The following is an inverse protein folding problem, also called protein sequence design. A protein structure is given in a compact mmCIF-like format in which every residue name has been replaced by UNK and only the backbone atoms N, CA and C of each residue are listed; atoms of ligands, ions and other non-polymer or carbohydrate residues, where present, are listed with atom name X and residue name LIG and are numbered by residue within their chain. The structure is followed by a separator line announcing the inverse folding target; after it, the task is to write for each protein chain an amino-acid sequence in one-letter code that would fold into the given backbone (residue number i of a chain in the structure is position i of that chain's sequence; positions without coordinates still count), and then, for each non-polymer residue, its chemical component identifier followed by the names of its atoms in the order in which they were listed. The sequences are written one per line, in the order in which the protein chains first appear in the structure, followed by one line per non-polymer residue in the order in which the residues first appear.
data_IF_068539993296
#
_entry.id   IF_068539993296
#
_cell.length_a   1.000
_cell.length_b   1.000
_cell.length_c   1.000
_cell.angle_alpha   90.00
_cell.angle_beta   90.00
_cell.angle_gamma   90.00
#
_symmetry.space_group_name_H-M   'P 1'
#
loop_
_entity.id
_entity.type
_entity.pdbx_description
1 polymer ?
#
# COMPACT_ATOMS: atom_id res chain seq x y z
N UNK A 1 32.78 58.07 -26.92
CA UNK A 1 33.06 57.17 -27.82
C UNK A 1 32.73 56.46 -28.38
N UNK A 2 32.31 56.80 -29.77
CA UNK A 2 31.70 55.69 -31.13
C UNK A 2 30.36 54.74 -30.84
N UNK A 3 29.49 54.77 -31.46
CA UNK A 3 28.73 54.07 -31.65
C UNK A 3 28.71 53.05 -32.58
N UNK A 4 28.09 51.67 -32.42
CA UNK A 4 28.09 50.98 -33.52
C UNK A 4 26.65 49.97 -33.35
N UNK A 5 25.28 50.37 -33.72
CA UNK A 5 24.19 49.10 -33.49
C UNK A 5 24.90 47.82 -34.60
N UNK A 6 23.99 47.28 -34.88
CA UNK A 6 22.22 46.96 -34.51
C UNK A 6 22.09 45.38 -35.14
N UNK A 7 20.61 45.00 -35.38
CA UNK A 7 19.72 43.92 -34.33
C UNK A 7 19.79 42.33 -34.58
N UNK A 8 18.73 42.41 -34.32
CA UNK A 8 17.85 41.08 -34.92
C UNK A 8 17.87 39.57 -34.03
N UNK A 9 16.84 38.90 -33.11
CA UNK A 9 15.51 38.72 -33.89
C UNK A 9 14.73 38.20 -33.08
N UNK A 10 13.44 38.28 -32.63
CA UNK A 10 12.42 37.91 -32.44
C UNK A 10 11.90 36.59 -33.39
N UNK A 11 11.73 35.60 -32.35
CA UNK A 11 11.11 34.22 -32.79
C UNK A 11 10.11 33.75 -31.89
N UNK A 12 8.94 33.89 -31.92
CA UNK A 12 8.04 33.32 -31.03
C UNK A 12 8.04 31.80 -31.75
N UNK A 13 7.66 30.59 -30.69
CA UNK A 13 6.11 29.48 -30.53
C UNK A 13 6.97 28.90 -29.10
N UNK A 14 6.56 28.28 -28.42
CA UNK A 14 6.10 26.89 -28.15
C UNK A 14 4.67 26.25 -29.15
N UNK A 15 4.39 24.97 -29.33
CA UNK A 15 5.19 23.65 -28.11
C UNK A 15 5.80 22.21 -28.73
N UNK A 16 7.29 22.02 -28.08
CA UNK A 16 7.55 20.70 -28.45
C UNK A 16 7.22 19.73 -27.57
N UNK A 17 5.71 19.88 -27.88
CA UNK A 17 5.33 18.14 -27.45
C UNK A 17 6.35 17.07 -28.10
N UNK A 18 6.85 16.70 -27.28
CA UNK A 18 6.86 15.50 -27.35
C UNK A 18 7.25 14.87 -25.82
N UNK A 19 6.20 14.63 -25.46
CA UNK A 19 5.59 13.36 -24.34
C UNK A 19 5.68 12.20 -25.01
N UNK A 20 6.86 11.71 -24.65
CA UNK A 20 7.39 10.20 -24.12
C UNK A 20 5.98 9.46 -24.34
N UNK A 21 5.85 9.00 -25.54
CA UNK A 21 4.40 7.83 -25.19
C UNK A 21 4.76 7.01 -24.26
N UNK A 22 4.79 6.78 -23.11
CA UNK A 22 4.27 6.10 -21.85
C UNK A 22 3.41 4.96 -22.33
N UNK A 23 4.00 3.67 -22.70
CA UNK A 23 3.04 2.33 -22.81
C UNK A 23 2.76 2.03 -21.77
N UNK A 24 1.22 2.54 -21.69
CA UNK A 24 0.57 2.55 -20.35
C UNK A 24 0.59 0.60 -20.56
N UNK A 25 1.26 0.27 -19.32
CA UNK A 25 0.72 -1.28 -19.24
C UNK A 25 -0.45 -1.56 -19.04
N UNK A 26 -1.42 -2.21 -20.04
CA UNK A 26 -2.64 -2.15 -19.96
C UNK A 26 -2.73 -3.32 -18.71
N UNK A 27 -3.54 -3.03 -17.67
CA UNK A 27 -3.35 -3.73 -16.30
C UNK A 27 -4.48 -5.17 -16.29
N UNK A 28 -4.53 -6.11 -17.28
CA UNK A 28 -4.99 -7.01 -16.97
C UNK A 28 -5.18 -7.55 -15.44
N UNK A 29 -6.17 -7.17 -14.84
CA UNK A 29 -6.29 -8.38 -13.48
C UNK A 29 -5.61 -9.16 -13.83
N UNK A 30 -4.36 -9.64 -13.30
CA UNK A 30 -4.00 -10.62 -12.84
C UNK A 30 -4.46 -11.62 -11.65
N UNK A 31 -5.90 -11.99 -12.03
CA UNK A 31 -6.52 -13.04 -11.08
C UNK A 31 -5.36 -13.62 -10.96
N UNK A 32 -5.06 -13.37 -9.65
CA UNK A 32 -3.94 -14.57 -8.96
C UNK A 32 -4.51 -15.91 -9.38
N UNK A 33 -3.63 -16.41 -9.86
CA UNK A 33 -3.97 -18.10 -10.25
C UNK A 33 -4.24 -18.99 -9.02
N UNK A 34 -4.65 -20.01 -8.75
CA UNK A 34 -4.75 -20.73 -7.49
C UNK A 34 -3.45 -20.70 -7.14
N UNK A 35 -2.69 -20.55 -6.27
CA UNK A 35 -1.89 -20.89 -5.79
C UNK A 35 -1.95 -22.25 -5.06
N UNK A 36 -1.44 -23.42 -5.32
CA UNK A 36 -1.06 -24.65 -4.34
C UNK A 36 -0.95 -24.39 -3.29
N UNK A 37 -1.85 -24.50 -1.66
CA UNK A 37 -0.87 -24.15 -0.82
C UNK A 37 0.08 -24.80 -0.44
N UNK A 38 1.12 -24.34 0.08
CA UNK A 38 2.33 -25.50 0.46
C UNK A 38 2.04 -26.16 2.13
N UNK A 39 2.70 -27.03 2.13
CA UNK A 39 2.34 -27.94 3.24
C UNK A 39 2.49 -26.86 4.76
N UNK A 40 3.72 -25.91 4.43
CA UNK A 40 3.98 -24.62 5.79
C UNK A 40 2.89 -24.21 6.12
N UNK A 41 2.06 -23.52 4.83
CA UNK A 41 0.65 -22.61 5.02
C UNK A 41 -0.27 -23.70 5.13
N UNK A 42 -0.14 -24.76 5.63
CA UNK A 42 -1.84 -25.74 5.69
C UNK A 42 -1.09 -25.94 7.25
N UNK A 43 -0.02 -26.84 7.32
CA UNK A 43 0.29 -26.11 8.88
C UNK A 43 0.16 -24.88 9.55
N UNK A 44 0.67 -23.86 9.46
CA UNK A 44 0.34 -22.41 9.85
C UNK A 44 -1.32 -22.19 10.50
N UNK A 45 -2.49 -22.83 9.68
CA UNK A 45 -3.79 -22.13 9.13
C UNK A 45 -4.21 -23.58 10.20
N UNK A 46 -3.65 -24.74 10.39
CA UNK A 46 -4.02 -25.53 11.42
C UNK A 46 -3.85 -25.04 12.82
N UNK A 47 -2.66 -24.50 12.83
CA UNK A 47 -2.21 -24.29 14.41
C UNK A 47 -3.06 -23.02 14.29
N UNK A 48 -3.47 -22.03 13.33
CA UNK A 48 -4.73 -20.96 13.89
C UNK A 48 -5.86 -21.20 14.37
N UNK A 49 -6.15 -22.32 13.80
CA UNK A 49 -7.77 -23.41 14.12
C UNK A 49 -7.41 -23.22 15.69
N UNK A 50 -6.43 -23.93 15.88
CA UNK A 50 -6.29 -24.67 17.68
C UNK A 50 -6.29 -23.54 18.47
N UNK A 51 -5.75 -22.19 18.23
CA UNK A 51 -5.06 -21.50 18.52
C UNK A 51 -3.82 -21.52 19.43
N UNK A 52 -2.93 -22.53 18.98
CA UNK A 52 -1.81 -23.54 19.28
C UNK A 52 -0.06 -21.82 18.78
N UNK A 53 0.17 -21.13 20.47
CA UNK A 53 0.76 -20.13 20.15
C UNK A 53 1.75 -20.45 19.68
N UNK A 54 2.45 -21.52 20.51
CA UNK A 54 3.81 -21.96 20.87
C UNK A 54 4.43 -22.44 19.10
N UNK A 55 2.98 -23.32 18.06
CA UNK A 55 3.46 -24.06 16.92
C UNK A 55 3.34 -22.82 15.78
N UNK A 56 2.65 -21.80 16.07
CA UNK A 56 2.35 -20.09 15.12
C UNK A 56 3.43 -19.68 15.72
N UNK A 57 4.24 -19.64 16.76
CA UNK A 57 5.95 -18.88 16.92
C UNK A 57 6.82 -19.37 15.79
N UNK A 58 6.73 -20.92 16.63
CA UNK A 58 8.11 -21.51 15.74
C UNK A 58 7.67 -21.63 14.13
N UNK A 59 6.51 -22.40 13.30
CA UNK A 59 6.48 -21.84 12.21
C UNK A 59 6.83 -19.97 11.48
N UNK A 60 6.54 -19.26 12.39
CA UNK A 60 6.82 -17.84 11.78
C UNK A 60 8.14 -17.20 12.31
N UNK A 61 8.85 -18.22 12.76
CA UNK A 61 10.33 -17.94 12.69
C UNK A 61 11.11 -18.56 12.09
N UNK A 62 10.06 -19.80 11.34
CA UNK A 62 11.02 -20.59 10.92
C UNK A 62 11.50 -19.92 9.27
N UNK A 63 12.21 -20.48 8.35
CA UNK A 63 12.30 -20.17 7.24
C UNK A 63 11.27 -19.45 6.27
N UNK A 64 11.13 -18.17 5.16
CA UNK A 64 10.07 -17.48 5.24
C UNK A 64 9.38 -17.28 6.01
N UNK A 65 9.03 -17.45 7.31
CA UNK A 65 7.95 -16.73 8.17
C UNK A 65 6.59 -17.60 8.32
N UNK A 66 6.05 -16.68 8.19
CA UNK A 66 4.24 -16.55 7.37
C UNK A 66 4.09 -16.61 6.25
N UNK A 67 3.90 -17.21 5.36
CA UNK A 67 3.98 -17.60 3.84
C UNK A 67 3.36 -17.00 2.70
N UNK A 68 2.14 -16.99 3.49
CA UNK A 68 0.97 -16.15 2.42
C UNK A 68 0.12 -15.34 3.66
N UNK A 69 -0.96 -14.32 2.86
CA UNK A 69 -1.68 -13.10 3.22
C UNK A 69 -2.65 -13.28 4.25
N UNK A 70 -3.04 -14.88 4.03
CA UNK A 70 -4.05 -15.66 4.72
C UNK A 70 -3.70 -15.93 5.71
N UNK A 71 -2.71 -17.01 5.84
CA UNK A 71 -1.82 -17.48 6.92
C UNK A 71 -2.03 -15.90 7.96
N UNK A 72 -1.07 -15.00 7.53
CA UNK A 72 -0.63 -13.45 7.94
C UNK A 72 -1.91 -13.04 9.32
N UNK A 73 -3.34 -12.88 8.14
CA UNK A 73 -4.60 -12.09 8.25
C UNK A 73 -5.44 -13.07 9.72
N UNK A 74 -4.91 -14.58 9.75
CA UNK A 74 -5.44 -15.52 10.89
C UNK A 74 -4.17 -15.41 12.28
N UNK A 75 -2.89 -15.54 11.94
CA UNK A 75 -1.71 -15.62 12.83
C UNK A 75 -1.72 -14.49 13.86
N UNK A 76 -1.42 -13.23 12.95
CA UNK A 76 -1.36 -12.12 13.32
C UNK A 76 -2.00 -11.66 14.61
N UNK A 77 -3.53 -12.19 14.15
CA UNK A 77 -4.09 -11.57 15.63
C UNK A 77 -3.73 -12.35 17.17
N UNK A 78 -3.74 -13.68 16.59
CA UNK A 78 -3.26 -14.43 17.49
C UNK A 78 -1.98 -14.11 18.42
N UNK A 79 -0.80 -13.61 17.66
CA UNK A 79 0.58 -13.50 18.08
C UNK A 79 0.56 -11.96 18.97
N UNK A 80 -1.17 -11.19 18.56
CA UNK A 80 -0.57 -10.43 18.76
C UNK A 80 -1.93 -10.00 20.49
N UNK A 81 -2.16 -10.97 20.48
CA UNK A 81 -3.62 -11.27 21.47
C UNK A 81 -5.04 -10.63 21.07
N UNK A 82 -4.56 -9.93 20.29
CA UNK A 82 -6.12 -9.28 19.39
C UNK A 82 -7.28 -9.87 18.66
N UNK A 83 -7.17 -11.35 19.19
CA UNK A 83 -8.26 -11.87 18.91
C UNK A 83 -9.84 -11.70 18.71
N UNK A 84 -9.84 -10.98 19.87
CA UNK A 84 -11.37 -10.81 20.82
C UNK A 84 -11.71 -9.34 20.35
N UNK A 85 -11.08 -8.28 19.84
CA UNK A 85 -11.25 -6.55 19.96
C UNK A 85 -11.06 -6.44 18.74
N UNK A 86 -11.66 -6.71 17.36
CA UNK A 86 -12.35 -5.86 16.07
C UNK A 86 -13.30 -4.88 17.30
N UNK A 87 -13.00 -4.08 18.16
CA UNK A 87 -12.97 -2.95 17.34
C UNK A 87 -14.55 -2.40 17.09
N UNK A 88 -15.06 -3.12 16.91
CA UNK A 88 -16.46 -2.26 16.99
C UNK A 88 -16.47 -1.82 18.76
N UNK A 89 -16.28 -0.99 18.69
CA UNK A 89 -16.94 0.32 19.84
C UNK A 89 -18.11 -0.18 19.76
N UNK A 90 -18.12 -0.22 21.15
CA UNK A 90 -19.96 -0.30 21.41
C UNK A 90 -20.12 1.36 21.89
N UNK A 91 -19.46 2.23 21.79
CA UNK A 91 -19.77 3.81 21.90
C UNK A 91 -20.15 4.40 20.88
N UNK A 92 -21.16 4.80 21.03
CA UNK A 92 -21.82 5.50 19.57
C UNK A 92 -20.91 6.21 18.38
N UNK A 93 -21.61 5.53 17.62
CA UNK A 93 -21.42 5.55 16.20
C UNK A 93 -21.73 6.99 15.68
N UNK A 94 -21.05 7.48 16.22
CA UNK A 94 -20.79 9.01 15.35
C UNK A 94 -19.82 8.75 14.51
N UNK A 95 -20.32 9.25 12.85
CA UNK A 95 -19.63 9.06 11.99
C UNK A 95 -18.04 9.76 11.54
N UNK A 96 -17.22 8.92 11.48
CA UNK A 96 -15.70 10.02 11.50
C UNK A 96 -15.96 10.88 11.11
N UNK A 97 -16.59 11.23 9.63
CA UNK A 97 -16.78 12.30 8.96
C UNK A 97 -17.39 13.53 10.06
N UNK A 98 -18.24 13.70 11.34
CA UNK A 98 -18.58 14.09 12.18
C UNK A 98 -17.75 15.00 12.92
N UNK A 99 -16.20 14.32 13.11
CA UNK A 99 -15.16 14.32 14.59
C UNK A 99 -14.97 15.65 14.13
N UNK A 100 -14.58 16.54 14.53
CA UNK A 100 -13.08 17.40 14.37
C UNK A 100 -11.65 17.11 14.33
N UNK A 101 -11.50 18.11 13.42
CA UNK A 101 -10.00 17.68 12.26
C UNK A 101 -9.02 17.58 13.47
N UNK A 102 -8.25 16.26 13.18
CA UNK A 102 -7.01 16.55 13.89
C UNK A 102 -6.03 17.21 13.79
N UNK A 103 -5.11 17.49 14.06
CA UNK A 103 -3.62 18.07 14.04
C UNK A 103 -2.98 17.84 13.18
N UNK A 104 -3.27 16.30 13.47
CA UNK A 104 -1.95 15.86 12.88
C UNK A 104 -2.63 15.66 11.71
N UNK A 105 -3.76 15.74 10.54
CA UNK A 105 -4.23 15.08 9.29
C UNK A 105 -3.40 15.66 8.62
N UNK A 106 -2.80 16.95 8.30
CA UNK A 106 -2.16 17.55 7.47
C UNK A 106 -0.46 16.41 7.26
N UNK A 107 -0.22 16.35 8.71
CA UNK A 107 0.83 15.50 8.41
C UNK A 107 0.94 13.95 8.07
N UNK A 108 -0.39 13.48 8.21
CA UNK A 108 -0.54 11.77 7.80
C UNK A 108 -0.71 12.03 6.48
N UNK A 109 -1.45 13.25 5.73
CA UNK A 109 -1.44 13.04 4.25
C UNK A 109 -0.19 13.54 3.44
N UNK A 110 0.80 14.02 4.05
CA UNK A 110 1.86 14.51 3.89
C UNK A 110 2.67 12.87 3.64
N UNK A 111 2.76 11.98 4.93
CA UNK A 111 3.01 10.93 5.27
C UNK A 111 3.00 9.74 4.00
N UNK A 112 1.43 9.66 4.01
CA UNK A 112 0.48 8.84 3.06
C UNK A 112 1.46 8.89 1.45
N UNK A 113 1.38 10.53 1.04
CA UNK A 113 2.04 10.79 -0.46
C UNK A 113 3.41 9.99 -0.46
N UNK A 114 4.17 10.21 0.47
CA UNK A 114 5.44 9.78 0.59
C UNK A 114 5.67 8.42 0.93
N UNK A 115 4.54 7.85 1.26
CA UNK A 115 4.97 6.04 1.50
C UNK A 115 4.86 5.21 0.07
N UNK A 116 4.02 5.99 -0.75
CA UNK A 116 3.67 4.64 -2.43
C UNK A 116 4.62 4.11 -2.94
N UNK A 117 5.85 4.71 -2.56
CA UNK A 117 7.00 4.22 -3.22
C UNK A 117 7.12 2.86 -2.93
N UNK A 118 6.65 2.40 -1.77
CA UNK A 118 6.94 1.42 -1.44
C UNK A 118 6.11 0.23 -1.33
N UNK A 119 4.73 0.90 -2.54
CA UNK A 119 3.99 -0.20 -2.80
C UNK A 119 4.00 -0.69 -4.26
N UNK A 120 3.63 -1.71 -4.95
CA UNK A 120 3.59 -1.95 -5.91
C UNK A 120 3.24 -1.16 -7.18
N UNK A 121 3.41 -0.60 -8.14
CA UNK A 121 3.31 -0.04 -9.17
C UNK A 121 2.30 -0.39 -10.16
N UNK A 122 1.61 0.42 -10.46
CA UNK A 122 0.19 -0.54 -11.30
C UNK A 122 -0.65 -0.83 -10.14
N UNK A 123 -0.73 -0.51 -8.80
CA UNK A 123 -2.26 -0.97 -7.86
C UNK A 123 -2.22 -0.19 -7.10
N UNK A 124 -2.01 1.13 -6.94
CA UNK A 124 -2.57 2.41 -6.75
C UNK A 124 -3.41 3.21 -7.31
N UNK A 125 -4.50 2.68 -7.31
CA UNK A 125 -5.86 3.41 -7.28
C UNK A 125 -5.40 5.54 -7.66
N UNK A 126 -5.78 5.81 -8.40
CA UNK A 126 -4.85 7.47 -8.65
C UNK A 126 -5.93 8.12 -7.75
N UNK A 127 -5.39 8.93 -6.80
CA UNK A 127 -6.05 9.56 -5.98
C UNK A 127 -6.83 10.51 -6.57
N UNK A 128 -8.21 10.92 -6.97
CA UNK A 128 -9.14 11.33 -7.04
C UNK A 128 -9.42 12.62 -6.23
#
# INVERSE_FOLDING_TARGET
MESNGQPIKEEKSSPGSSRASSRSPSYSKRLKEPREPSEKEVKILEACKWKDLEAIRELATSKDGLVSDDARRQAWPILLGCEGNHGDTKGDVTSWKELPKHGDEDQVALDVNRSFIYYPNGIAMPIQ
#
